data_IF_445764241545
#
_entry.id   IF_445764241545
#
_cell.length_a   1.000
_cell.length_b   1.000
_cell.length_c   1.000
_cell.angle_alpha   90.00
_cell.angle_beta   90.00
_cell.angle_gamma   90.00
#
_symmetry.space_group_name_H-M   'P 1'
#
loop_
_entity.id
_entity.type
_entity.pdbx_description
1 polymer ?
#
# COMPACT_ATOMS: atom_id res chain seq x y z
N UNK A 1 10.66 -47.05 57.48
CA UNK A 1 9.65 -45.88 56.98
C UNK A 1 10.31 -45.22 55.85
N UNK A 2 10.06 -45.38 54.64
CA UNK A 2 11.17 -44.42 53.82
C UNK A 2 10.36 -43.65 53.31
N UNK A 3 10.55 -42.20 53.18
CA UNK A 3 9.94 -41.29 52.60
C UNK A 3 10.27 -41.37 51.54
N UNK A 4 9.84 -41.09 50.20
CA UNK A 4 10.24 -41.22 48.89
C UNK A 4 10.20 -39.78 48.64
N UNK A 5 10.63 -38.95 47.93
CA UNK A 5 10.84 -37.33 47.79
C UNK A 5 10.01 -37.85 46.46
N UNK A 6 8.78 -37.14 46.41
CA UNK A 6 8.56 -36.77 45.32
C UNK A 6 9.38 -35.62 44.06
N UNK A 7 10.40 -35.69 43.75
CA UNK A 7 11.09 -34.94 42.66
C UNK A 7 9.76 -34.49 41.74
N UNK A 8 9.33 -33.23 42.26
CA UNK A 8 8.12 -32.64 40.80
C UNK A 8 9.56 -31.67 40.02
N UNK A 9 9.49 -32.91 38.21
CA UNK A 9 9.91 -32.53 37.66
C UNK A 9 9.25 -30.97 36.70
N UNK A 10 10.05 -29.78 37.24
CA UNK A 10 9.48 -28.28 37.00
C UNK A 10 10.05 -28.69 34.91
N UNK A 11 9.13 -28.51 34.06
CA UNK A 11 9.93 -28.24 32.68
C UNK A 11 10.64 -27.16 32.60
N UNK A 12 11.33 -27.26 32.38
CA UNK A 12 12.44 -25.74 32.38
C UNK A 12 11.88 -24.99 31.50
N UNK A 13 11.31 -23.73 32.23
CA UNK A 13 10.76 -22.72 31.59
C UNK A 13 11.71 -22.19 30.61
N UNK A 14 10.80 -22.29 29.16
CA UNK A 14 11.30 -22.35 27.79
C UNK A 14 12.24 -20.70 27.64
N UNK A 15 13.31 -20.90 27.46
CA UNK A 15 14.58 -19.75 27.19
C UNK A 15 13.54 -19.02 26.01
N UNK A 16 14.09 -16.86 26.29
CA UNK A 16 13.33 -16.48 25.07
C UNK A 16 14.13 -16.46 24.22
N UNK A 17 13.29 -16.02 23.09
CA UNK A 17 14.12 -16.92 21.71
C UNK A 17 14.90 -15.12 21.35
N UNK A 18 14.36 -13.83 21.79
CA UNK A 18 14.99 -12.56 21.74
C UNK A 18 14.87 -12.11 23.52
N UNK A 19 15.89 -11.07 23.75
CA UNK A 19 15.46 -9.82 24.70
C UNK A 19 16.01 -8.89 24.15
N UNK A 20 15.34 -7.83 24.02
CA UNK A 20 15.53 -6.57 24.36
C UNK A 20 16.08 -5.67 25.21
N UNK A 21 17.12 -5.20 25.98
CA UNK A 21 17.24 -5.12 26.97
C UNK A 21 17.70 -3.24 27.12
N UNK A 22 17.80 -2.77 28.04
CA UNK A 22 18.57 -0.91 28.13
C UNK A 22 17.50 0.01 27.17
N UNK A 23 16.54 -0.81 27.21
CA UNK A 23 15.17 0.33 26.35
C UNK A 23 14.39 1.56 27.19
N UNK A 24 14.07 2.92 26.73
CA UNK A 24 13.10 3.24 26.88
C UNK A 24 11.91 2.43 26.62
N UNK A 25 10.96 1.81 27.46
CA UNK A 25 9.54 1.07 26.80
C UNK A 25 8.54 1.89 27.01
N UNK A 26 7.52 2.44 26.04
CA UNK A 26 6.18 2.95 26.76
C UNK A 26 5.32 1.53 25.64
N UNK A 27 4.70 1.09 27.21
CA UNK A 27 4.03 0.11 26.55
C UNK A 27 2.63 0.03 26.38
N UNK A 28 1.87 1.53 26.83
CA UNK A 28 0.76 1.86 26.40
C UNK A 28 -0.79 1.44 27.47
N UNK A 29 0.41 0.33 28.21
CA UNK A 29 -1.00 0.16 29.45
C UNK A 29 -0.80 1.58 31.07
N UNK A 30 -1.80 2.22 30.79
CA UNK A 30 -2.32 3.17 31.97
C UNK A 30 -1.64 2.48 33.87
N UNK A 31 -1.50 0.88 33.57
CA UNK A 31 -0.99 0.29 35.31
C UNK A 31 0.43 0.31 34.92
N UNK A 32 1.24 -0.11 34.36
CA UNK A 32 2.62 -0.37 33.76
C UNK A 32 3.27 0.85 32.93
N UNK A 33 2.73 1.81 32.69
CA UNK A 33 3.51 2.69 31.26
C UNK A 33 4.67 2.32 30.85
N UNK A 34 5.94 2.15 31.59
CA UNK A 34 7.12 1.94 31.31
C UNK A 34 7.52 0.73 31.76
N UNK A 35 8.82 0.58 30.97
CA UNK A 35 9.20 -0.80 30.88
C UNK A 35 11.24 -0.33 30.90
N UNK A 36 11.90 -1.57 31.04
CA UNK A 36 13.35 -1.56 31.02
C UNK A 36 13.60 -2.34 29.62
N UNK A 37 13.06 -3.83 30.06
CA UNK A 37 13.31 -4.66 29.01
C UNK A 37 11.91 -5.70 28.54
N UNK A 38 12.46 -6.28 27.51
CA UNK A 38 11.36 -6.88 26.56
C UNK A 38 11.84 -8.37 26.54
N UNK A 39 11.24 -10.20 27.05
CA UNK A 39 11.44 -10.90 26.06
C UNK A 39 10.47 -11.77 25.59
N UNK A 40 10.95 -11.87 24.43
CA UNK A 40 10.26 -12.48 23.40
C UNK A 40 10.44 -13.93 23.14
N UNK A 41 9.02 -14.87 23.03
CA UNK A 41 9.23 -16.50 22.28
C UNK A 41 8.76 -16.67 21.15
N UNK A 42 9.59 -16.74 19.62
CA UNK A 42 8.46 -16.53 18.32
C UNK A 42 8.25 -15.57 17.91
N UNK A 43 6.95 -15.37 17.87
CA UNK A 43 6.22 -13.92 17.56
C UNK A 43 5.59 -13.45 18.88
N UNK A 44 6.21 -13.89 19.45
CA UNK A 44 4.85 -13.55 21.40
C UNK A 44 5.94 -12.37 21.85
N UNK A 45 5.70 -11.94 22.32
CA UNK A 45 6.19 -11.07 23.83
C UNK A 45 5.61 -11.67 25.04
N UNK A 46 6.76 -12.70 26.15
CA UNK A 46 6.26 -13.06 26.95
C UNK A 46 6.26 -12.38 28.61
N UNK A 47 7.46 -11.47 28.37
CA UNK A 47 7.42 -11.00 29.26
C UNK A 47 7.92 -8.88 29.15
N UNK A 48 7.62 -8.36 29.72
CA UNK A 48 8.04 -7.06 29.58
C UNK A 48 8.01 -6.30 31.05
N UNK A 49 9.14 -5.42 31.83
CA UNK A 49 9.83 -5.30 32.42
C UNK A 49 11.01 -4.38 33.41
N UNK A 50 11.60 -4.50 33.99
CA UNK A 50 13.22 -4.16 34.82
C UNK A 50 14.21 -5.52 33.65
N UNK A 51 15.20 -4.96 33.54
CA UNK A 51 16.51 -5.49 33.55
C UNK A 51 16.42 -6.85 33.94
N UNK A 52 17.03 -6.76 35.76
CA UNK A 52 16.47 -8.66 36.05
C UNK A 52 15.52 -8.99 35.67
N UNK A 53 14.48 -8.46 36.24
CA UNK A 53 12.98 -10.52 35.74
C UNK A 53 13.47 -10.52 33.95
N UNK A 54 13.43 -9.55 33.00
CA UNK A 54 13.86 -10.26 31.92
C UNK A 54 14.86 -11.29 31.66
N UNK A 55 16.42 -10.93 31.89
CA UNK A 55 17.33 -11.05 32.41
C UNK A 55 17.13 -13.20 32.87
N UNK A 56 16.39 -13.14 33.47
CA UNK A 56 16.06 -14.65 34.08
C UNK A 56 15.00 -15.19 32.81
N UNK A 57 14.43 -14.61 31.48
CA UNK A 57 14.19 -15.34 30.37
C UNK A 57 15.28 -15.74 29.65
N UNK A 58 16.28 -15.58 29.99
CA UNK A 58 17.72 -15.94 29.13
C UNK A 58 17.78 -17.30 28.87
N UNK A 59 18.47 -17.70 28.03
CA UNK A 59 18.57 -19.05 27.96
C UNK A 59 19.76 -18.86 26.73
N UNK A 60 20.33 -20.37 26.35
CA UNK A 60 21.69 -20.22 26.26
C UNK A 60 21.87 -20.44 24.39
N UNK A 61 20.46 -20.34 23.76
CA UNK A 61 19.88 -19.60 22.43
C UNK A 61 19.52 -18.43 22.28
N UNK A 62 19.59 -17.48 23.61
CA UNK A 62 18.51 -16.31 23.27
C UNK A 62 19.50 -15.15 22.38
N UNK A 63 19.47 -14.60 21.30
CA UNK A 63 19.81 -13.41 21.35
C UNK A 63 19.11 -12.34 22.09
N UNK A 64 20.18 -11.05 22.02
CA UNK A 64 20.18 -9.92 22.99
C UNK A 64 20.60 -8.69 22.32
N UNK A 65 19.54 -7.94 22.07
CA UNK A 65 19.78 -6.64 21.11
C UNK A 65 19.63 -5.79 22.27
N UNK A 66 21.06 -4.98 23.08
CA UNK A 66 20.94 -3.55 23.46
C UNK A 66 20.78 -2.78 23.14
N UNK A 67 19.47 -2.20 23.60
CA UNK A 67 18.81 -0.64 23.04
C UNK A 67 19.53 0.63 23.35
N UNK A 68 20.46 0.12 24.16
CA UNK A 68 21.27 2.18 24.21
C UNK A 68 20.75 2.83 24.91
N UNK A 69 19.53 2.75 25.52
CA UNK A 69 18.32 3.72 26.51
C UNK A 69 17.93 4.41 25.29
N UNK A 70 17.93 3.62 24.18
CA UNK A 70 16.32 4.47 22.72
C UNK A 70 15.22 3.82 23.43
N UNK A 71 14.14 4.84 23.02
CA UNK A 71 12.80 4.45 23.22
C UNK A 71 12.37 3.25 22.70
N UNK A 72 11.76 2.32 22.83
CA UNK A 72 11.31 1.37 22.18
C UNK A 72 9.53 1.16 22.67
N UNK A 73 8.91 1.36 21.08
CA UNK A 73 7.42 1.44 21.39
C UNK A 73 6.79 0.47 20.80
N UNK A 74 5.41 0.27 21.06
CA UNK A 74 4.51 -1.24 19.88
C UNK A 74 4.56 -0.27 18.38
N UNK A 75 5.05 -1.57 17.41
CA UNK A 75 4.65 -0.90 15.95
C UNK A 75 3.67 -0.40 15.81
N UNK A 76 3.60 0.82 14.78
CA UNK A 76 2.30 1.07 14.48
C UNK A 76 1.28 0.16 14.10
N UNK A 77 -0.09 0.70 14.04
CA UNK A 77 -1.15 -0.02 12.62
C UNK A 77 -1.85 0.68 12.35
N UNK A 78 -2.10 0.75 11.35
CA UNK A 78 -2.68 1.77 10.64
C UNK A 78 -4.14 0.80 10.10
N UNK A 79 -4.78 2.03 10.34
CA UNK A 79 -6.68 1.17 10.95
C UNK A 79 -7.27 1.20 9.47
N UNK A 80 -6.76 2.43 8.32
CA UNK A 80 -7.47 1.80 7.00
C UNK A 80 -6.76 2.28 5.89
N UNK A 81 -6.50 0.99 5.00
CA UNK A 81 -5.33 1.53 4.00
C UNK A 81 -6.42 0.51 2.46
N UNK A 82 -5.57 0.32 1.03
CA UNK A 82 -6.03 0.36 0.48
C UNK A 82 -4.46 -0.57 -0.06
N UNK A 83 -4.23 -1.56 0.73
CA UNK A 83 -2.56 -1.73 0.43
C UNK A 83 -1.76 -2.12 -0.54
N UNK A 84 -3.03 -2.95 -1.64
CA UNK A 84 -1.69 -3.65 -2.63
C UNK A 84 -1.90 -2.05 -3.66
N UNK A 85 -3.33 -1.45 -3.89
CA UNK A 85 -3.27 -0.31 -4.62
C UNK A 85 -1.95 0.64 -4.20
N UNK A 86 -2.24 1.19 -2.60
CA UNK A 86 -0.62 1.72 -2.12
C UNK A 86 0.39 1.40 -2.74
N UNK A 87 0.96 -0.15 -2.61
CA UNK A 87 2.29 -0.35 -3.23
C UNK A 87 2.20 -0.31 -4.82
N UNK A 88 0.99 -0.11 -5.77
CA UNK A 88 1.09 0.04 -7.10
C UNK A 88 1.25 1.26 -7.31
N UNK A 89 1.00 2.38 -6.57
CA UNK A 89 0.89 3.74 -6.35
C UNK A 89 2.49 3.84 -6.29
N UNK A 90 3.20 3.54 -5.64
CA UNK A 90 5.07 3.75 -5.05
C UNK A 90 5.55 3.46 -6.38
N UNK A 91 5.11 3.02 -7.59
CA UNK A 91 5.84 2.77 -9.00
C UNK A 91 4.98 3.38 -9.90
N UNK A 92 4.28 3.91 -9.48
CA UNK A 92 3.21 5.01 -10.75
C UNK A 92 4.21 6.21 -10.91
N UNK A 93 4.00 7.02 -11.79
CA UNK A 93 4.30 8.25 -12.43
C UNK A 93 3.63 9.53 -11.80
N UNK A 94 4.69 10.12 -11.06
CA UNK A 94 4.18 11.14 -9.72
C UNK A 94 4.52 12.26 -10.42
N UNK A 95 3.59 13.01 -10.96
CA UNK A 95 3.05 14.85 -11.75
C UNK A 95 2.32 15.86 -10.77
N UNK A 96 2.75 15.56 -8.98
CA UNK A 96 2.07 16.23 -8.27
C UNK A 96 2.79 17.80 -8.15
N UNK A 97 4.17 17.69 -8.92
CA UNK A 97 5.15 18.79 -8.21
C UNK A 97 5.55 19.01 -10.36
N UNK A 98 5.19 18.50 -11.19
CA UNK A 98 5.31 19.31 -12.40
C UNK A 98 4.77 20.47 -12.61
N UNK A 99 5.72 21.52 -12.51
CA UNK A 99 4.99 22.79 -12.83
C UNK A 99 4.72 23.32 -13.77
N UNK A 100 5.35 22.56 -14.85
CA UNK A 100 5.33 22.65 -16.11
C UNK A 100 4.47 22.02 -17.53
N UNK A 101 4.09 21.59 -18.35
CA UNK A 101 3.52 20.78 -19.40
C UNK A 101 4.91 20.75 -19.96
N UNK A 102 6.10 20.77 -20.17
CA UNK A 102 7.15 20.08 -20.52
C UNK A 102 7.43 19.39 -19.82
N UNK A 103 7.87 19.58 -18.55
CA UNK A 103 8.17 18.94 -17.38
C UNK A 103 6.79 17.08 -16.83
N UNK A 104 5.31 17.92 -17.45
CA UNK A 104 4.56 16.90 -16.96
C UNK A 104 4.67 16.10 -18.39
N UNK A 105 4.48 16.09 -19.26
CA UNK A 105 5.33 15.54 -20.45
C UNK A 105 6.39 14.44 -21.10
N UNK A 106 7.62 15.04 -19.96
CA UNK A 106 8.86 14.38 -19.53
C UNK A 106 8.70 13.00 -19.10
N UNK A 107 7.85 13.84 -17.79
CA UNK A 107 8.10 12.81 -16.80
C UNK A 107 7.11 11.36 -16.95
N UNK A 108 5.98 11.15 -17.87
CA UNK A 108 5.24 10.65 -18.92
C UNK A 108 6.04 9.97 -19.44
N UNK A 109 6.70 10.36 -20.23
CA UNK A 109 7.68 9.93 -21.54
C UNK A 109 8.56 8.70 -20.95
N UNK A 110 9.24 9.12 -19.61
CA UNK A 110 10.36 8.57 -19.19
C UNK A 110 9.49 7.41 -18.40
N UNK A 111 8.39 7.45 -17.78
CA UNK A 111 7.44 6.34 -17.48
C UNK A 111 7.08 5.03 -18.14
N UNK A 112 6.68 5.88 -19.38
CA UNK A 112 6.14 5.08 -20.51
C UNK A 112 7.47 4.34 -21.09
N UNK A 113 8.57 4.76 -21.04
CA UNK A 113 9.57 4.58 -21.83
C UNK A 113 10.22 3.10 -21.02
N UNK A 114 9.82 2.93 -19.64
CA UNK A 114 10.14 1.69 -18.80
C UNK A 114 9.00 0.70 -18.78
N UNK A 115 7.88 1.33 -18.67
CA UNK A 115 6.09 0.49 -19.27
C UNK A 115 6.41 -0.65 -19.97
N UNK A 116 6.52 -2.06 -19.84
CA UNK A 116 6.32 -3.25 -20.32
C UNK A 116 4.93 -3.04 -21.57
N UNK A 117 5.32 -3.64 -22.50
CA UNK A 117 4.05 -3.67 -23.78
C UNK A 117 2.78 -4.11 -23.06
N UNK A 118 1.76 -3.53 -23.08
CA UNK A 118 0.46 -3.97 -22.72
C UNK A 118 0.12 -3.45 -21.37
N UNK A 119 1.22 -2.90 -21.15
CA UNK A 119 0.88 -2.46 -19.32
C UNK A 119 0.51 -0.43 -19.68
N UNK A 120 -0.42 -0.23 -18.79
CA UNK A 120 -1.13 1.48 -18.39
C UNK A 120 -0.01 2.13 -18.00
N UNK A 121 0.56 3.49 -17.99
CA UNK A 121 0.96 4.42 -17.23
C UNK A 121 0.03 4.93 -16.48
N UNK A 122 -0.56 4.31 -15.24
CA UNK A 122 -1.50 4.85 -13.71
C UNK A 122 -0.86 6.25 -12.99
N UNK A 123 -1.12 6.76 -12.12
CA UNK A 123 -1.01 7.59 -11.07
C UNK A 123 -1.48 9.00 -11.52
N UNK A 124 -0.35 9.68 -11.64
CA UNK A 124 -0.05 11.01 -11.50
C UNK A 124 -0.22 11.86 -10.50
N UNK A 125 -1.48 12.46 -10.20
CA UNK A 125 -1.91 13.18 -9.32
C UNK A 125 -1.09 14.73 -9.72
N UNK A 126 -1.46 15.46 -11.09
CA UNK A 126 -0.95 16.16 -11.44
C UNK A 126 -2.28 17.26 -10.92
N UNK A 127 -1.50 18.32 -11.01
CA UNK A 127 -1.98 20.31 -10.95
C UNK A 127 -1.81 21.18 -11.85
N UNK A 128 -2.31 21.61 -13.08
CA UNK A 128 -2.45 22.52 -13.67
C UNK A 128 -2.29 23.62 -13.49
N UNK A 129 -2.86 24.25 -12.13
CA UNK A 129 -2.75 25.06 -11.78
C UNK A 129 -1.71 25.69 -10.98
N UNK A 130 -0.81 24.93 -11.04
CA UNK A 130 0.55 25.42 -10.97
C UNK A 130 1.23 25.91 -12.17
N UNK A 131 0.59 25.62 -13.21
CA UNK A 131 1.31 25.73 -14.51
C UNK A 131 1.75 27.39 -14.88
N UNK A 132 2.40 28.00 -15.43
CA UNK A 132 2.95 29.66 -15.68
C UNK A 132 1.39 29.87 -16.58
N UNK A 133 0.91 28.82 -17.20
CA UNK A 133 -0.46 28.97 -18.16
C UNK A 133 -1.02 28.46 -17.68
N UNK A 134 -2.32 28.25 -16.50
CA UNK A 134 -2.85 27.30 -16.23
C UNK A 134 -4.01 26.88 -17.13
N UNK A 135 -3.63 25.79 -18.23
CA UNK A 135 -4.66 25.09 -18.80
C UNK A 135 -4.82 23.59 -19.14
N UNK A 136 -5.71 23.01 -18.92
CA UNK A 136 -5.93 21.73 -18.92
C UNK A 136 -5.23 21.08 -19.71
N UNK A 137 -4.29 19.90 -19.15
CA UNK A 137 -3.59 19.11 -20.92
C UNK A 137 -4.68 18.19 -21.53
N UNK A 138 -4.01 18.01 -22.77
CA UNK A 138 -4.61 17.39 -24.01
C UNK A 138 -3.84 16.00 -24.21
N UNK A 139 -4.55 15.22 -24.42
CA UNK A 139 -3.76 13.90 -25.38
C UNK A 139 -2.43 14.66 -26.43
N UNK A 140 -2.60 15.88 -26.89
CA UNK A 140 -1.78 16.11 -27.89
C UNK A 140 -0.36 16.79 -27.03
N UNK A 141 -0.18 16.96 -25.48
CA UNK A 141 0.44 16.68 -25.15
C UNK A 141 1.34 15.68 -24.77
N UNK A 142 1.29 14.60 -24.65
CA UNK A 142 1.49 13.40 -24.49
C UNK A 142 1.58 11.97 -25.43
N UNK A 143 0.66 12.15 -26.85
CA UNK A 143 0.30 11.39 -27.68
C UNK A 143 2.08 11.16 -28.17
N UNK A 144 2.95 12.24 -28.81
CA UNK A 144 4.04 12.27 -29.39
C UNK A 144 4.84 11.48 -28.50
N UNK A 145 5.17 11.51 -27.06
CA UNK A 145 6.18 11.28 -26.13
C UNK A 145 5.47 9.65 -25.55
N UNK A 146 4.16 9.06 -26.00
CA UNK A 146 3.79 7.81 -25.02
C UNK A 146 4.06 6.71 -26.73
N UNK A 147 4.18 6.32 -27.95
CA UNK A 147 4.38 5.48 -28.45
C UNK A 147 2.85 5.02 -28.53
N UNK A 148 2.78 3.21 -28.46
CA UNK A 148 2.01 2.45 -28.35
C UNK A 148 1.35 2.23 -26.86
N UNK A 149 1.99 2.86 -25.49
CA UNK A 149 2.11 2.60 -24.29
C UNK A 149 0.54 3.46 -23.97
N UNK A 150 -0.81 3.02 -23.29
CA UNK A 150 -1.69 3.42 -22.93
C UNK A 150 -1.44 4.59 -21.57
N UNK A 151 -2.20 5.84 -21.74
CA UNK A 151 -1.64 6.36 -20.31
C UNK A 151 -3.10 6.85 -19.89
N UNK A 152 -3.63 6.76 -18.70
CA UNK A 152 -4.80 7.31 -17.85
C UNK A 152 -3.98 7.50 -16.54
N UNK A 153 -3.46 9.01 -16.15
CA UNK A 153 -2.91 9.96 -15.53
C UNK A 153 -4.12 11.04 -14.30
N UNK A 154 -4.98 10.67 -13.27
CA UNK A 154 -5.68 11.31 -12.75
C UNK A 154 -5.23 12.54 -12.31
N UNK A 155 -5.85 14.00 -12.25
CA UNK A 155 -5.48 15.24 -11.24
C UNK A 155 -5.21 14.55 -9.95
N UNK A 156 -4.83 15.61 -9.16
CA UNK A 156 -4.49 15.21 -7.69
C UNK A 156 -6.22 15.10 -6.76
N UNK A 157 -7.14 15.44 -7.53
CA UNK A 157 -8.79 16.24 -6.72
C UNK A 157 -9.28 14.53 -7.38
N UNK A 158 -8.71 13.65 -8.11
CA UNK A 158 -9.40 12.72 -8.35
C UNK A 158 -10.80 12.93 -9.40
N UNK A 159 -10.94 13.99 -10.12
CA UNK A 159 -12.03 14.28 -10.53
C UNK A 159 -12.12 14.69 -11.85
N UNK A 160 -10.57 14.74 -12.63
CA UNK A 160 -10.33 14.50 -13.78
C UNK A 160 -9.25 13.21 -14.29
N UNK A 161 -9.02 13.12 -15.16
CA UNK A 161 -7.63 12.10 -15.51
C UNK A 161 -7.72 12.43 -17.38
N UNK A 162 -6.09 12.18 -17.24
CA UNK A 162 -5.72 12.70 -18.86
C UNK A 162 -5.71 11.59 -19.44
N UNK A 163 -6.52 11.04 -20.73
CA UNK A 163 -6.29 9.49 -21.23
C UNK A 163 -5.15 9.85 -22.56
N UNK A 164 -4.68 9.02 -23.06
CA UNK A 164 -3.46 9.51 -24.22
C UNK A 164 -4.37 8.58 -26.10
N UNK A 165 -4.58 8.67 -26.80
CA UNK A 165 -5.29 8.59 -28.02
C UNK A 165 -5.02 6.83 -28.21
N UNK A 166 -4.01 6.47 -27.07
CA UNK A 166 -4.19 4.80 -27.43
C UNK A 166 -4.77 4.47 -26.31
N UNK A 167 -4.95 4.24 -25.27
CA UNK A 167 -5.76 4.12 -23.69
C UNK A 167 -7.85 5.15 -24.74
N UNK A 168 -7.70 5.69 -25.07
CA UNK A 168 -9.09 6.43 -25.72
C UNK A 168 -9.70 5.14 -26.57
N UNK A 169 -8.86 4.74 -27.62
CA UNK A 169 -8.75 3.43 -28.19
C UNK A 169 -8.97 2.17 -28.08
N UNK A 170 -8.67 1.88 -26.87
CA UNK A 170 -8.36 0.60 -26.31
C UNK A 170 -10.31 0.60 -25.05
N UNK A 171 -10.34 1.67 -25.27
CA UNK A 171 -11.49 1.68 -24.09
C UNK A 171 -12.49 2.46 -25.37
N UNK A 172 -12.56 2.08 -26.73
CA UNK A 172 -13.52 2.17 -27.77
C UNK A 172 -14.24 3.93 -27.63
N UNK A 173 -13.60 4.92 -26.73
CA UNK A 173 -13.58 5.89 -26.77
C UNK A 173 -13.44 7.23 -28.22
N UNK A 174 -14.48 7.59 -28.44
CA UNK A 174 -14.34 8.40 -29.90
C UNK A 174 -15.57 9.47 -29.81
N UNK A 175 -15.38 10.48 -31.00
CA UNK A 175 -16.30 11.41 -31.37
C UNK A 175 -17.91 11.29 -30.90
N UNK A 176 -18.11 10.26 -31.23
CA UNK A 176 -19.29 9.87 -31.19
C UNK A 176 -19.74 9.29 -29.92
N UNK A 177 -19.36 8.83 -28.89
CA UNK A 177 -19.02 8.57 -27.33
C UNK A 177 -19.95 9.64 -26.97
N UNK A 178 -21.24 9.73 -26.15
CA UNK A 178 -21.82 10.42 -25.67
C UNK A 178 -21.27 10.46 -24.00
N UNK A 179 -21.69 11.74 -23.43
CA UNK A 179 -21.26 11.81 -22.03
C UNK A 179 -22.37 11.12 -21.25
N UNK A 180 -22.03 10.53 -20.18
CA UNK A 180 -22.29 9.43 -19.11
C UNK A 180 -23.04 10.01 -18.36
N UNK A 181 -24.13 9.63 -17.30
CA UNK A 181 -24.85 10.32 -16.21
C UNK A 181 -23.80 10.99 -15.16
N UNK A 182 -23.52 12.22 -14.50
CA UNK A 182 -22.72 12.49 -13.49
C UNK A 182 -20.93 12.46 -14.16
N UNK A 183 -20.82 12.51 -15.55
CA UNK A 183 -19.30 12.43 -16.06
C UNK A 183 -19.39 13.26 -17.39
N UNK A 184 -18.19 13.95 -17.90
CA UNK A 184 -18.18 14.67 -19.17
C UNK A 184 -17.07 14.41 -19.84
N UNK A 185 -17.20 13.68 -21.16
CA UNK A 185 -15.66 13.73 -21.84
C UNK A 185 -15.87 15.19 -22.45
N UNK A 186 -14.83 16.17 -22.34
CA UNK A 186 -13.97 16.88 -22.82
C UNK A 186 -13.80 17.09 -24.47
N UNK A 187 -13.98 18.10 -25.00
CA UNK A 187 -14.06 18.50 -26.25
C UNK A 187 -13.60 18.82 -26.79
N UNK A 188 -12.79 18.83 -27.76
CA UNK A 188 -12.42 20.24 -29.10
C UNK A 188 -13.54 21.07 -29.81
N UNK A 189 -13.17 21.79 -30.23
CA UNK A 189 -14.12 22.85 -31.20
C UNK A 189 -14.33 22.15 -32.19
N UNK A 190 -13.85 20.59 -32.97
CA UNK A 190 -14.43 19.93 -34.14
C UNK A 190 -15.28 18.83 -33.08
N UNK A 191 -15.78 18.86 -32.01
CA UNK A 191 -16.45 17.54 -31.34
C UNK A 191 -15.42 16.38 -31.06
N UNK A 192 -13.97 16.37 -31.19
CA UNK A 192 -12.91 15.45 -30.50
C UNK A 192 -12.55 15.28 -29.03
N UNK A 193 -12.80 14.17 -28.34
CA UNK A 193 -12.23 13.90 -27.06
C UNK A 193 -10.79 14.54 -27.01
N UNK A 194 -10.41 15.50 -25.90
CA UNK A 194 -9.34 16.42 -25.95
C UNK A 194 -8.65 15.24 -24.64
N UNK A 195 -9.28 13.84 -24.54
CA UNK A 195 -8.65 13.32 -23.57
C UNK A 195 -8.57 13.45 -21.98
N UNK A 196 -9.06 14.33 -21.66
CA UNK A 196 -9.96 14.90 -19.97
C UNK A 196 -11.39 14.32 -20.22
N UNK A 197 -11.23 13.57 -19.11
CA UNK A 197 -12.61 12.76 -18.36
C UNK A 197 -12.73 13.02 -16.89
N UNK A 198 -14.23 13.67 -17.20
CA UNK A 198 -14.85 14.14 -15.67
C UNK A 198 -15.18 12.68 -14.53
N UNK A 199 -15.11 13.33 -13.51
CA UNK A 199 -15.88 12.07 -12.76
C UNK A 199 -16.34 10.82 -13.59
N UNK A 200 -17.75 10.70 -13.47
CA UNK A 200 -17.90 9.14 -14.01
C UNK A 200 -17.49 8.98 -15.25
N UNK A 201 -17.57 9.73 -16.40
CA UNK A 201 -16.56 9.73 -17.77
C UNK A 201 -15.53 8.92 -17.42
N UNK A 202 -14.69 9.14 -16.43
CA UNK A 202 -13.40 8.23 -16.16
C UNK A 202 -13.78 6.65 -16.11
N UNK A 203 -14.59 6.61 -16.09
CA UNK A 203 -14.97 5.01 -16.15
C UNK A 203 -15.39 4.35 -17.64
N UNK A 204 -15.40 5.22 -18.43
CA UNK A 204 -15.31 4.60 -19.20
C UNK A 204 -13.73 3.99 -20.05
N UNK A 205 -12.71 4.80 -19.53
CA UNK A 205 -11.32 4.33 -19.50
C UNK A 205 -11.14 3.18 -18.78
N UNK A 206 -11.23 3.23 -17.31
CA UNK A 206 -11.24 2.28 -16.37
C UNK A 206 -11.42 1.47 -16.98
N UNK A 207 -13.11 1.15 -17.27
CA UNK A 207 -12.77 -0.73 -17.81
C UNK A 207 -12.28 -1.52 -19.08
N UNK A 208 -11.00 -0.29 -19.60
CA UNK A 208 -10.48 -0.63 -20.80
C UNK A 208 -8.94 -1.44 -20.05
N UNK A 209 -8.72 -0.79 -18.64
CA UNK A 209 -7.66 -1.40 -18.09
C UNK A 209 -7.60 -2.89 -17.65
N UNK A 210 -6.51 -3.32 -17.89
CA UNK A 210 -6.40 -5.02 -17.28
C UNK A 210 -6.54 -4.90 -15.68
N UNK A 211 -7.59 -5.99 -14.82
CA UNK A 211 -7.04 -5.78 -13.66
C UNK A 211 -6.03 -6.82 -13.48
N UNK A 212 -5.05 -6.15 -12.18
CA UNK A 212 -3.65 -6.31 -12.47
C UNK A 212 -3.15 -8.10 -12.45
N UNK A 213 -2.39 -8.48 -12.91
CA UNK A 213 -1.78 -9.84 -13.23
C UNK A 213 -1.30 -10.36 -11.55
N UNK A 214 -0.82 -11.39 -11.55
CA UNK A 214 -0.04 -11.82 -10.11
C UNK A 214 1.09 -11.35 -9.99
N UNK A 215 1.86 -11.46 -11.09
CA UNK A 215 3.28 -11.00 -10.66
C UNK A 215 3.58 -9.70 -10.22
N UNK A 216 2.39 -8.61 -10.86
CA UNK A 216 2.43 -6.79 -10.43
C UNK A 216 1.81 -6.96 -8.85
N UNK A 217 1.28 -7.80 -8.85
CA UNK A 217 0.52 -7.74 -7.46
C UNK A 217 1.25 -7.93 -6.37
N UNK A 218 2.18 -9.25 -6.92
CA UNK A 218 3.26 -9.53 -5.72
C UNK A 218 4.40 -8.47 -5.28
N UNK A 219 4.92 -7.96 -6.63
CA UNK A 219 5.69 -6.53 -6.92
C UNK A 219 5.02 -5.70 -6.22
N UNK A 220 3.40 -5.11 -6.30
CA UNK A 220 3.11 -3.72 -5.22
C UNK A 220 2.94 -4.47 -3.98
N UNK A 221 2.73 -5.87 -3.45
CA UNK A 221 2.58 -5.84 -2.02
C UNK A 221 3.99 -5.94 -1.21
N UNK A 222 5.26 -6.11 -1.93
CA UNK A 222 6.49 -5.89 -1.64
C UNK A 222 6.83 -4.75 -1.31
N UNK A 223 6.15 -3.45 -2.39
CA UNK A 223 6.87 -2.48 -2.39
C UNK A 223 6.37 -1.77 -1.04
N UNK A 224 4.51 -2.75 -0.87
CA UNK A 224 3.67 -1.70 0.60
C UNK A 224 4.57 -2.30 1.79
N UNK A 225 5.09 -3.44 1.95
CA UNK A 225 5.43 -4.15 2.68
C UNK A 225 6.80 -3.34 3.56
N UNK A 226 7.72 -2.94 2.49
CA UNK A 226 8.83 -2.21 2.71
C UNK A 226 8.42 -1.11 3.25
N UNK A 227 7.88 -0.04 2.56
CA UNK A 227 7.40 1.10 2.61
C UNK A 227 7.00 1.75 4.00
N UNK A 228 5.74 0.25 4.71
CA UNK A 228 5.10 0.18 5.84
C UNK A 228 6.28 -0.11 6.95
N UNK A 229 6.94 -1.07 6.41
CA UNK A 229 7.95 -0.84 7.63
C UNK A 229 9.60 0.12 7.85
N UNK A 230 9.86 0.66 6.61
CA UNK A 230 10.35 1.85 6.56
C UNK A 230 9.83 3.02 7.65
N UNK A 231 8.39 3.16 7.76
CA UNK A 231 7.45 4.27 8.46
C UNK A 231 7.36 3.40 10.19
N UNK A 232 7.74 1.57 10.14
CA UNK A 232 7.49 1.33 11.70
C UNK A 232 5.96 0.81 11.83
N UNK A 233 5.39 0.63 10.92
CA UNK A 233 3.83 -0.06 10.47
C UNK A 233 3.97 -1.55 10.35
N UNK A 234 3.78 -2.21 11.48
CA UNK A 234 3.60 -3.64 11.29
C UNK A 234 2.37 -4.20 11.68
N UNK A 235 1.61 -3.60 11.42
CA UNK A 235 -0.20 -4.03 10.98
C UNK A 235 -1.16 -2.95 10.29
N UNK A 236 -1.42 -3.18 9.77
CA UNK A 236 -2.54 -3.05 8.48
C UNK A 236 -4.14 -3.57 8.50
N UNK A 237 -5.13 -2.79 8.55
CA UNK A 237 -6.32 -2.84 7.85
C UNK A 237 -6.16 -2.90 6.53
N UNK A 238 -6.73 -4.08 5.35
CA UNK A 238 -6.53 -3.86 3.84
C UNK A 238 -7.97 -4.19 3.64
N UNK A 239 -8.80 -2.79 3.37
CA UNK A 239 -9.86 -2.55 2.89
C UNK A 239 -10.32 -2.98 1.45
N UNK A 240 -11.62 -3.68 1.30
CA UNK A 240 -11.75 -3.88 0.16
C UNK A 240 -10.73 -4.97 -0.51
N UNK A 241 -10.13 -6.35 -0.07
CA UNK A 241 -9.46 -6.80 -1.00
C UNK A 241 -9.69 -7.26 -1.90
N UNK A 242 -9.09 -7.88 -3.11
CA UNK A 242 -9.78 -8.82 -4.16
C UNK A 242 -9.55 -10.52 -3.65
N UNK A 243 -9.78 -11.27 -3.60
CA UNK A 243 -8.71 -12.59 -3.12
C UNK A 243 -7.69 -12.68 -3.96
N UNK A 244 -7.77 -12.44 -4.98
CA UNK A 244 -5.93 -12.58 -5.64
C UNK A 244 -5.20 -11.35 -4.58
N UNK A 245 -5.62 -10.35 -3.94
CA UNK A 245 -4.69 -10.05 -2.91
C UNK A 245 -4.57 -10.56 -2.14
N UNK A 246 -5.70 -11.58 -1.19
CA UNK A 246 -5.49 -12.50 0.18
C UNK A 246 -4.67 -13.76 -0.52
N UNK A 247 -4.10 -13.90 -2.11
CA UNK A 247 -3.38 -15.30 -2.54
C UNK A 247 -2.22 -14.75 -2.43
N UNK A 248 -2.01 -13.54 -3.04
CA UNK A 248 -0.16 -12.64 -2.78
C UNK A 248 -0.30 -12.46 -1.61
N UNK A 249 -0.79 -12.18 -0.44
CA UNK A 249 -0.12 -12.12 1.00
C UNK A 249 0.07 -13.82 1.57
N UNK A 250 -1.25 -14.98 1.07
CA UNK A 250 -0.45 -16.37 1.51
C UNK A 250 0.73 -16.70 0.77
N UNK A 251 0.97 -16.22 -0.24
CA UNK A 251 2.06 -17.01 -1.05
C UNK A 251 3.71 -15.70 -0.25
N UNK A 252 3.24 -14.97 0.24
CA UNK A 252 4.55 -13.68 0.94
C UNK A 252 4.92 -14.67 2.02
N UNK A 253 3.75 -14.64 3.01
CA UNK A 253 3.46 -15.95 3.81
C UNK A 253 4.51 -16.81 4.04
N UNK A 254 4.03 -17.28 2.89
CA UNK A 254 4.71 -18.99 2.67
C UNK A 254 5.96 -18.54 2.46
N UNK A 255 6.93 -18.04 2.06
CA UNK A 255 7.67 -17.54 1.47
C UNK A 255 8.93 -16.50 2.48
N UNK A 256 8.14 -16.46 3.85
CA UNK A 256 8.89 -15.90 4.76
C UNK A 256 9.09 -14.12 4.31
N UNK A 257 8.41 -13.59 3.43
CA UNK A 257 8.47 -12.19 3.21
C UNK A 257 7.17 -11.37 3.47
N UNK A 258 6.44 -11.77 4.02
CA UNK A 258 5.10 -10.93 4.76
C UNK A 258 5.97 -10.23 6.02
N UNK A 259 6.66 -8.84 6.16
CA UNK A 259 6.79 -8.61 7.88
C UNK A 259 5.82 -7.58 7.94
N UNK A 260 4.55 -7.65 7.63
CA UNK A 260 3.23 -6.92 7.91
C UNK A 260 2.48 -7.60 8.43
N UNK A 261 1.39 -7.54 9.77
CA UNK A 261 0.64 -8.55 9.66
C UNK A 261 -0.85 -7.79 8.71
N UNK A 262 -1.57 -8.13 8.30
CA UNK A 262 -2.53 -7.68 6.95
C UNK A 262 -3.69 -8.20 7.79
N UNK A 263 -4.55 -7.66 7.84
CA UNK A 263 -6.00 -7.83 8.72
C UNK A 263 -6.79 -7.58 7.35
N UNK A 264 -7.44 -8.65 6.47
CA UNK A 264 -8.26 -8.34 5.25
C UNK A 264 -9.64 -8.12 5.37
N UNK A 265 -10.72 -6.82 5.18
CA UNK A 265 -11.48 -6.60 5.52
C UNK A 265 -12.40 -6.82 4.10
N UNK A 266 -12.93 -7.52 3.53
CA UNK A 266 -13.64 -7.03 2.42
C UNK A 266 -15.20 -6.40 2.47
N UNK A 267 -15.23 -6.16 0.98
CA UNK A 267 -16.80 -5.25 1.22
C UNK A 267 -17.92 -6.17 1.20
N UNK A 268 -18.62 -5.56 2.07
CA UNK A 268 -20.45 -6.24 2.61
C UNK A 268 -20.77 -6.09 1.22
N UNK A 269 -21.16 -7.39 0.43
CA UNK A 269 -22.36 -7.32 -0.82
C UNK A 269 -23.32 -7.83 -0.48
N UNK A 270 -24.01 -8.03 0.62
CA UNK A 270 -25.58 -8.28 1.01
C UNK A 270 -26.01 -7.17 1.98
N UNK A 271 -25.42 -6.04 2.18
CA UNK A 271 -26.12 -5.12 2.93
C UNK A 271 -27.42 -5.14 3.32
N UNK A 272 -28.10 -5.06 2.08
CA UNK A 272 -29.80 -4.94 1.95
C UNK A 272 -30.31 -6.36 2.79
N UNK A 273 -29.29 -7.07 2.88
CA UNK A 273 -30.07 -8.05 3.78
C UNK A 273 -29.51 -8.22 5.63
N UNK A 274 -28.70 -7.77 5.46
CA UNK A 274 -28.44 -6.64 7.10
C UNK A 274 -29.19 -5.83 7.31
N UNK A 275 -29.49 -5.28 6.35
CA UNK A 275 -30.22 -3.67 7.05
C UNK A 275 -32.17 -4.15 7.46
N UNK A 276 -32.09 -5.40 7.34
CA UNK A 276 -33.20 -5.80 7.56
C UNK A 276 -33.57 -6.62 8.85
N UNK A 277 -32.61 -6.49 9.55
CA UNK A 277 -32.58 -6.96 11.02
C UNK A 277 -32.15 -6.25 11.98
#
# INVERSE_FOLDING_TARGET
MIMAALDANAQPKPGATLLITNAAIYTVDNQHPRAEAVAVIGDRIVAVGSKPEIDSWRGPQTEVIDAGGKLLLPGFNDAHLHFIQGGAQLDQVALTDASTPQEFAKRIAAQASKTPKGEWVLGGRWDETKWPDPQLPTRQLVDPVTRDTPIFVERYDGHQALANSVAMKLAGVNAKTPDVPGGVIMRDGSGNPTGIFKDAAQELIYKAIPPMSHEQRLLAARRALEHAASLGVTSVQHMNPEFADVAAYSELAEKGELKTRIYAAPMETNWQEQAKI
#
